data_IF_360453532272
#
_entry.id   IF_360453532272
#
_cell.length_a   1.000
_cell.length_b   1.000
_cell.length_c   1.000
_cell.angle_alpha   90.00
_cell.angle_beta   90.00
_cell.angle_gamma   90.00
#
_symmetry.space_group_name_H-M   'P 1'
#
loop_
_entity.id
_entity.type
_entity.pdbx_description
1 polymer ?
#
# COMPACT_ATOMS: atom_id res chain seq x y z
N UNK A 1 -7.60 1.39 -1.94
CA UNK A 1 -8.32 1.25 -0.63
C UNK A 1 -8.36 -0.06 -0.07
N UNK A 2 -9.04 -1.08 -0.60
CA UNK A 2 -8.98 -2.80 -0.30
C UNK A 2 -7.73 -3.52 0.19
N UNK A 3 -6.76 -3.61 -0.30
CA UNK A 3 -5.65 -3.93 0.49
C UNK A 3 -5.42 -3.22 1.51
N UNK A 4 -5.30 -2.32 1.69
CA UNK A 4 -4.87 -1.37 2.97
C UNK A 4 -5.47 -1.77 3.66
N UNK A 5 -7.06 -2.26 3.70
CA UNK A 5 -8.34 -2.51 4.37
C UNK A 5 -8.38 -3.86 5.21
N UNK A 6 -7.63 -5.06 3.92
CA UNK A 6 -7.56 -6.44 4.44
C UNK A 6 -5.77 -6.41 4.83
N UNK A 7 -5.00 -5.49 4.66
CA UNK A 7 -4.14 -5.50 5.55
C UNK A 7 -3.58 -4.92 7.36
N UNK A 8 -4.74 -4.32 6.96
CA UNK A 8 -5.04 -3.86 8.85
C UNK A 8 -6.30 -4.76 9.74
N UNK A 9 -7.04 -5.75 8.95
CA UNK A 9 -7.89 -6.91 9.41
C UNK A 9 -6.94 -8.10 9.40
N UNK A 10 -5.44 -8.15 8.59
CA UNK A 10 -4.57 -9.44 9.04
C UNK A 10 -3.93 -8.86 10.15
N UNK A 11 -3.65 -7.75 10.22
CA UNK A 11 -2.50 -7.08 11.58
C UNK A 11 -3.36 -6.81 12.42
N UNK A 12 -4.43 -7.02 12.59
CA UNK A 12 -5.53 -6.63 14.50
C UNK A 12 -6.63 -7.73 14.04
N UNK A 13 -6.73 -8.70 14.67
CA UNK A 13 -7.78 -10.11 15.04
C UNK A 13 -9.09 -9.09 15.57
N UNK A 14 -8.59 -8.56 16.54
CA UNK A 14 -9.77 -7.78 17.22
C UNK A 14 -11.34 -7.30 16.47
N UNK A 15 -10.34 -6.98 15.09
CA UNK A 15 -11.48 -5.99 14.13
C UNK A 15 -12.46 -6.91 13.33
N UNK A 16 -11.64 -8.41 13.12
CA UNK A 16 -12.74 -9.32 12.90
C UNK A 16 -13.54 -9.95 13.88
N UNK A 17 -13.77 -9.81 14.76
CA UNK A 17 -15.05 -9.65 15.93
C UNK A 17 -16.23 -9.07 15.64
N UNK A 18 -15.79 -8.43 14.89
CA UNK A 18 -17.83 -8.31 14.65
C UNK A 18 -17.90 -8.85 12.91
N UNK A 19 -18.88 -9.84 13.01
CA UNK A 19 -19.34 -10.43 12.01
C UNK A 19 -19.62 -9.84 10.26
N UNK A 20 -19.98 -8.72 10.38
CA UNK A 20 -19.71 -8.13 8.66
C UNK A 20 -18.13 -7.62 8.31
N UNK A 21 -17.27 -7.28 9.23
CA UNK A 21 -16.12 -7.43 9.23
C UNK A 21 -15.45 -8.46 8.92
N UNK A 22 -15.55 -9.18 9.17
CA UNK A 22 -15.24 -11.06 9.41
C UNK A 22 -15.99 -11.09 7.68
N UNK A 23 -17.02 -11.52 7.43
CA UNK A 23 -17.33 -11.75 6.34
C UNK A 23 -16.70 -11.38 5.32
N UNK A 24 -16.77 -9.45 5.04
CA UNK A 24 -15.87 -8.76 4.36
C UNK A 24 -14.98 -9.09 3.81
N UNK A 25 -14.01 -9.66 5.20
CA UNK A 25 -12.44 -10.19 4.64
C UNK A 25 -12.35 -11.55 4.26
N UNK A 26 -12.74 -12.47 4.59
CA UNK A 26 -13.15 -13.50 3.79
C UNK A 26 -13.55 -13.80 2.21
N UNK A 27 -14.50 -12.68 2.50
CA UNK A 27 -14.85 -12.56 0.23
C UNK A 27 -13.42 -11.84 -0.42
N UNK A 28 -12.40 -10.80 0.30
CA UNK A 28 -11.40 -10.24 0.02
C UNK A 28 -10.21 -10.91 -0.10
N UNK A 29 -9.86 -11.93 1.20
CA UNK A 29 -8.62 -12.29 0.99
C UNK A 29 -7.98 -13.08 0.14
N UNK A 30 -8.67 -13.58 -1.11
CA UNK A 30 -8.64 -14.36 -2.31
C UNK A 30 -8.40 -13.82 -3.35
N UNK A 31 -8.83 -12.07 -3.15
CA UNK A 31 -8.82 -11.05 -4.26
C UNK A 31 -7.35 -10.84 -4.28
N UNK A 32 -6.82 -10.70 -5.55
CA UNK A 32 -5.61 -9.77 -5.92
C UNK A 32 -5.02 -8.77 -4.78
N UNK A 33 -6.15 -7.82 -4.07
CA UNK A 33 -5.66 -7.01 -3.09
C UNK A 33 -5.62 -7.58 -2.04
N UNK A 34 -6.55 -9.10 -1.51
CA UNK A 34 -5.93 -9.65 -0.55
C UNK A 34 -4.88 -10.74 -0.24
N UNK A 35 -4.21 -10.68 -1.42
CA UNK A 35 -2.99 -11.64 -1.26
C UNK A 35 -2.00 -10.86 -1.29
N UNK A 36 -1.65 -9.33 -2.06
CA UNK A 36 -0.76 -8.52 -1.61
C UNK A 36 -0.59 -8.03 0.02
N UNK A 37 -2.19 -7.62 0.34
CA UNK A 37 -1.92 -7.28 1.29
C UNK A 37 -1.41 -8.71 2.24
N UNK A 38 -1.30 -9.99 2.35
CA UNK A 38 -1.08 -11.01 3.06
C UNK A 38 0.69 -10.81 2.63
N UNK A 39 1.39 -10.62 1.84
CA UNK A 39 2.12 -10.06 1.12
C UNK A 39 3.07 -9.24 2.23
N UNK A 40 2.26 -7.98 2.45
CA UNK A 40 2.89 -6.92 2.89
C UNK A 40 2.69 -7.65 4.74
N UNK A 41 1.77 -8.46 5.44
CA UNK A 41 1.60 -9.08 6.67
C UNK A 41 2.96 -9.90 6.56
N UNK A 42 3.58 -10.52 5.71
CA UNK A 42 4.33 -11.95 5.85
C UNK A 42 5.44 -10.80 5.84
N UNK A 43 5.78 -9.68 5.12
CA UNK A 43 7.24 -8.75 5.30
C UNK A 43 7.12 -8.01 6.78
N UNK A 44 6.24 -7.75 6.80
CA UNK A 44 6.16 -7.06 7.91
C UNK A 44 6.60 -7.49 9.56
N UNK A 45 5.76 -9.22 9.57
CA UNK A 45 5.82 -10.25 10.35
C UNK A 45 7.62 -10.47 10.60
N UNK A 46 8.20 -10.84 9.24
CA UNK A 46 9.14 -10.97 8.71
C UNK A 46 10.49 -10.43 10.36
N UNK A 47 9.91 -8.90 10.84
CA UNK A 47 10.52 -7.82 12.42
C UNK A 47 9.65 -8.66 13.30
N UNK A 48 9.59 -9.53 13.48
CA UNK A 48 8.78 -9.69 14.77
C UNK A 48 9.39 -11.06 15.11
N UNK A 49 11.04 -10.60 15.64
CA UNK A 49 11.32 -11.75 16.44
C UNK A 49 10.82 -12.15 17.40
N UNK A 50 10.69 -13.66 17.57
CA UNK A 50 10.37 -14.16 18.72
C UNK A 50 10.79 -14.43 19.73
N UNK A 51 9.64 -14.38 20.69
CA UNK A 51 10.25 -13.91 22.52
C UNK A 51 11.03 -14.63 23.03
N UNK A 52 11.90 -15.57 22.85
CA UNK A 52 12.68 -16.40 23.48
C UNK A 52 14.49 -15.97 22.75
N UNK A 53 14.02 -15.19 21.36
CA UNK A 53 15.21 -14.38 20.92
C UNK A 53 15.77 -12.97 21.52
N UNK A 54 14.23 -12.38 21.41
CA UNK A 54 13.98 -11.10 22.38
C UNK A 54 14.79 -11.22 24.08
N UNK A 55 13.82 -12.58 24.48
CA UNK A 55 14.40 -12.55 25.66
C UNK A 55 15.90 -12.57 26.17
N UNK A 56 16.63 -13.37 25.39
CA UNK A 56 18.15 -13.77 24.98
C UNK A 56 18.84 -12.26 25.24
N UNK A 57 18.36 -11.70 24.17
CA UNK A 57 18.80 -9.96 23.67
C UNK A 57 19.00 -9.20 25.36
N UNK A 58 17.97 -9.63 25.70
CA UNK A 58 17.39 -8.44 26.80
C UNK A 58 18.56 -8.47 27.90
N UNK A 59 18.75 -9.89 28.06
CA UNK A 59 19.57 -10.72 29.18
C UNK A 59 20.81 -10.53 29.15
N UNK A 60 21.20 -10.27 27.50
CA UNK A 60 23.05 -9.96 27.15
C UNK A 60 23.13 -8.70 27.34
N UNK A 61 22.15 -7.62 27.44
CA UNK A 61 21.90 -6.32 27.53
C UNK A 61 22.32 -6.08 28.86
N UNK A 62 21.60 -6.91 29.90
CA UNK A 62 22.06 -7.04 31.02
C UNK A 62 23.30 -6.94 31.91
N UNK A 63 23.86 -8.24 30.81
CA UNK A 63 24.89 -8.47 31.53
C UNK A 63 26.21 -7.77 30.84
N UNK A 64 25.34 -6.95 29.53
CA UNK A 64 26.87 -6.07 29.14
C UNK A 64 26.36 -5.01 30.07
N UNK A 65 25.63 -4.81 30.69
CA UNK A 65 25.61 -3.25 31.79
C UNK A 65 26.61 -3.21 33.04
N UNK A 66 26.25 -4.82 33.16
CA UNK A 66 26.72 -5.25 34.91
C UNK A 66 28.51 -5.18 34.32
N UNK A 67 28.89 -5.70 33.12
CA UNK A 67 30.87 -5.82 32.52
C UNK A 67 30.99 -4.16 32.62
N UNK A 68 30.24 -3.56 32.13
CA UNK A 68 30.36 -1.93 31.98
C UNK A 68 30.70 -0.84 33.36
N UNK A 69 29.91 -1.79 34.40
CA UNK A 69 29.63 -0.97 35.63
C UNK A 69 30.86 -1.56 36.56
N UNK A 70 31.33 -2.86 35.94
CA UNK A 70 32.42 -3.45 36.89
C UNK A 70 33.91 -3.00 36.28
N UNK A 71 34.17 -2.30 34.78
CA UNK A 71 35.39 -1.88 34.18
C UNK A 71 35.21 -0.82 35.01
N UNK A 72 34.32 0.32 34.98
CA UNK A 72 34.02 1.94 35.52
C UNK A 72 34.83 1.89 37.45
N UNK A 73 34.42 0.60 38.00
CA UNK A 73 34.78 0.32 39.54
C UNK A 73 36.61 -0.01 39.40
N UNK A 74 36.71 -1.06 38.57
CA UNK A 74 38.22 -1.32 38.12
C UNK A 74 38.99 0.14 38.24
N UNK A 75 38.67 0.93 36.97
CA UNK A 75 39.35 2.53 36.67
C UNK A 75 39.27 3.10 37.76
N UNK A 76 38.55 2.81 38.59
CA UNK A 76 38.14 4.16 39.92
C UNK A 76 39.33 3.61 40.97
N UNK A 77 39.70 2.16 41.02
CA UNK A 77 40.59 1.36 42.14
C UNK A 77 41.76 1.68 41.92
N UNK A 78 41.95 1.62 40.03
CA UNK A 78 43.39 1.74 39.47
C UNK A 78 43.84 3.27 39.81
N UNK A 79 42.64 4.58 39.83
CA UNK A 79 43.22 5.73 40.12
C UNK A 79 43.95 6.08 41.68
N UNK A 80 43.04 5.30 42.36
CA UNK A 80 43.65 5.42 43.81
C UNK A 80 44.80 5.05 44.66
N UNK A 81 44.92 3.91 44.09
CA UNK A 81 46.03 3.48 45.02
C UNK A 81 47.32 2.52 44.59
N UNK A 82 48.77 3.15 44.22
CA UNK A 82 49.67 2.96 43.82
C UNK A 82 50.46 1.59 44.53
N UNK A 83 49.75 1.05 45.75
CA UNK A 83 50.28 0.17 46.80
C UNK A 83 48.98 -0.95 47.07
N UNK A 84 48.77 -1.39 45.63
CA UNK A 84 47.56 -2.24 45.68
C UNK A 84 47.96 -3.29 45.49
N UNK A 85 47.68 -4.66 45.86
CA UNK A 85 48.41 -6.07 45.55
C UNK A 85 47.92 -6.62 43.80
N UNK A 86 49.26 -6.22 43.14
CA UNK A 86 48.96 -5.74 41.73
C UNK A 86 48.63 -7.38 41.08
N UNK A 87 48.48 -8.46 42.16
CA UNK A 87 48.58 -9.82 41.90
C UNK A 87 46.38 -9.79 41.68
N UNK A 88 46.04 -9.35 42.56
CA UNK A 88 44.78 -9.27 42.84
C UNK A 88 43.55 -8.09 41.64
N UNK A 89 43.93 -7.60 41.76
CA UNK A 89 43.95 -6.39 40.19
C UNK A 89 43.92 -7.11 38.57
N UNK A 90 45.16 -7.97 38.57
CA UNK A 90 44.77 -8.74 37.77
C UNK A 90 44.30 -9.51 37.13
N UNK A 91 43.97 -10.50 38.45
CA UNK A 91 43.32 -11.57 38.57
C UNK A 91 41.88 -11.19 37.97
N UNK A 92 41.60 -9.88 38.41
CA UNK A 92 40.16 -9.35 38.33
C UNK A 92 40.09 -8.98 36.60
N UNK A 93 41.12 -8.24 36.30
CA UNK A 93 41.22 -7.49 34.78
C UNK A 93 40.83 -8.88 34.17
N UNK A 94 41.73 -9.88 33.97
CA UNK A 94 41.60 -11.49 33.32
C UNK A 94 40.37 -11.71 33.46
N UNK A 95 39.68 -11.85 34.71
CA UNK A 95 38.15 -12.29 34.95
C UNK A 95 37.05 -11.07 33.86
N UNK A 96 37.76 -9.55 34.17
CA UNK A 96 36.33 -8.99 33.29
C UNK A 96 36.72 -9.40 32.02
N UNK A 97 38.50 -9.26 31.51
CA UNK A 97 38.01 -9.50 29.84
C UNK A 97 38.12 -10.93 29.76
N UNK A 98 37.60 -12.53 30.31
CA UNK A 98 37.46 -14.11 30.08
C UNK A 98 35.47 -13.22 30.09
N UNK A 99 35.33 -12.39 30.92
CA UNK A 99 33.67 -12.25 30.33
C UNK A 99 33.19 -11.14 29.07
N UNK A 100 33.89 -10.46 28.94
CA UNK A 100 34.03 -9.55 27.85
C UNK A 100 34.09 -10.11 26.97
N UNK A 101 34.80 -11.27 26.69
CA UNK A 101 35.06 -12.60 25.29
C UNK A 101 33.51 -13.21 25.23
N UNK A 102 33.19 -13.85 26.41
CA UNK A 102 32.05 -14.32 26.47
C UNK A 102 30.87 -13.96 26.03
N UNK A 103 30.54 -12.55 26.38
CA UNK A 103 29.23 -11.84 26.29
C UNK A 103 29.31 -11.47 24.89
N UNK A 104 30.29 -11.54 23.95
CA UNK A 104 31.29 -10.72 22.62
C UNK A 104 30.50 -12.30 22.07
N UNK A 105 30.95 -13.28 21.93
CA UNK A 105 30.40 -13.98 21.70
C UNK A 105 29.46 -14.84 21.57
N UNK A 106 28.57 -14.68 22.67
CA UNK A 106 27.21 -14.64 22.91
C UNK A 106 26.13 -13.63 21.86
N UNK A 107 26.45 -12.77 22.06
CA UNK A 107 26.22 -11.59 20.69
C UNK A 107 26.44 -12.04 19.59
N UNK A 108 27.40 -12.52 19.08
CA UNK A 108 27.42 -12.95 17.92
C UNK A 108 26.51 -13.84 17.69
N UNK A 109 26.54 -15.17 18.68
CA UNK A 109 25.54 -16.06 18.12
C UNK A 109 23.78 -15.59 18.08
N UNK A 110 23.85 -14.70 18.99
CA UNK A 110 22.26 -14.51 18.95
C UNK A 110 21.73 -13.31 17.64
N UNK A 111 22.97 -12.11 17.39
CA UNK A 111 22.09 -11.70 16.46
C UNK A 111 22.68 -12.94 15.04
N UNK A 112 23.23 -13.59 14.95
CA UNK A 112 23.60 -14.55 13.93
C UNK A 112 22.08 -15.45 14.18
N UNK A 113 21.06 -15.38 14.83
CA UNK A 113 20.23 -16.77 15.04
C UNK A 113 19.13 -15.50 14.85
N UNK A 114 19.14 -14.31 14.68
CA UNK A 114 17.92 -13.04 14.54
C UNK A 114 17.81 -12.98 13.61
N UNK A 115 19.13 -12.84 12.16
CA UNK A 115 19.49 -12.42 11.26
C UNK A 115 18.76 -13.75 10.91
N UNK A 116 19.19 -15.00 10.92
CA UNK A 116 18.30 -16.69 10.04
C UNK A 116 17.14 -16.07 10.26
N UNK A 117 16.73 -16.17 10.82
CA UNK A 117 15.17 -15.97 11.40
C UNK A 117 14.79 -14.90 10.30
N UNK A 118 14.95 -13.65 10.26
CA UNK A 118 14.78 -12.42 9.19
C UNK A 118 14.78 -13.40 7.99
N UNK A 119 15.81 -13.87 8.19
CA UNK A 119 15.99 -14.27 6.74
C UNK A 119 15.06 -15.25 5.98
N UNK A 120 14.80 -16.27 6.93
CA UNK A 120 13.48 -17.46 6.69
C UNK A 120 12.64 -17.04 6.56
N UNK A 121 11.85 -15.71 7.27
CA UNK A 121 10.83 -15.12 7.15
C UNK A 121 10.95 -14.02 5.67
N UNK A 122 11.68 -13.53 5.14
CA UNK A 122 11.63 -12.96 4.27
C UNK A 122 11.52 -13.67 3.02
N UNK A 123 12.39 -15.47 2.97
CA UNK A 123 12.13 -16.16 1.94
C UNK A 123 11.16 -16.65 1.59
N UNK A 124 10.16 -16.85 3.07
CA UNK A 124 8.61 -17.60 2.92
C UNK A 124 8.00 -16.15 2.01
N UNK A 125 8.30 -15.40 2.28
CA UNK A 125 7.57 -13.90 1.67
C UNK A 125 7.96 -13.70 0.56
N UNK A 126 8.84 -13.70 -0.29
CA UNK A 126 9.26 -13.96 -1.84
C UNK A 126 8.50 -15.65 -2.09
N UNK A 127 8.32 -16.64 -1.82
CA UNK A 127 7.86 -17.67 -2.14
C UNK A 127 6.55 -16.71 -2.71
N UNK A 128 5.54 -16.57 -1.33
CA UNK A 128 4.62 -16.27 -1.73
C UNK A 128 4.00 -15.23 -2.95
N UNK A 129 5.71 -14.24 -2.87
CA UNK A 129 5.27 -13.28 -4.11
C UNK A 129 5.44 -13.68 -5.08
N UNK A 130 5.86 -15.12 -5.47
CA UNK A 130 6.42 -15.44 -7.25
C UNK A 130 4.80 -16.04 -7.18
N UNK A 131 4.20 -16.59 -6.61
CA UNK A 131 2.40 -16.97 -6.80
C UNK A 131 2.11 -15.86 -7.23
N UNK A 132 2.07 -14.29 -7.15
CA UNK A 132 0.96 -13.43 -6.49
C UNK A 132 0.36 -13.11 -8.50
N UNK A 133 -0.66 -12.74 -8.60
CA UNK A 133 -0.94 -12.11 -10.44
C UNK A 133 -0.29 -10.81 -10.56
N UNK A 134 -0.07 -10.62 -11.79
CA UNK A 134 0.79 -10.21 -12.30
C UNK A 134 0.07 -9.54 -13.81
N UNK A 135 -0.85 -10.02 -14.09
CA UNK A 135 -1.67 -9.84 -15.70
C UNK A 135 -1.96 -7.77 -15.96
N UNK A 136 -2.39 -7.47 -14.50
CA UNK A 136 -2.56 -6.45 -14.53
C UNK A 136 -1.45 -5.10 -14.55
N UNK A 137 -1.46 -3.99 -14.77
CA UNK A 137 -0.30 -3.39 -15.03
C UNK A 137 0.15 -2.45 -13.42
N UNK A 138 -1.07 -2.41 -12.65
CA UNK A 138 -0.61 -2.23 -11.11
C UNK A 138 -0.45 -3.36 -10.58
N UNK A 139 -0.77 -4.46 -10.34
CA UNK A 139 -0.32 -5.91 -10.37
C UNK A 139 1.22 -5.74 -10.63
N UNK A 140 1.74 -6.04 -12.03
CA UNK A 140 2.90 -6.17 -12.12
C UNK A 140 4.04 -5.12 -11.49
N UNK A 141 3.60 -3.80 -11.88
CA UNK A 141 3.93 -3.36 -11.00
C UNK A 141 4.48 -3.37 -9.27
N UNK A 142 3.37 -3.84 -9.18
CA UNK A 142 3.21 -4.16 -7.22
C UNK A 142 4.30 -5.21 -6.83
N UNK A 143 4.22 -5.86 -7.86
CA UNK A 143 5.11 -7.65 -7.71
C UNK A 143 6.39 -7.03 -7.72
N UNK A 144 6.66 -5.99 -8.82
CA UNK A 144 8.41 -5.64 -9.05
C UNK A 144 8.70 -4.93 -7.73
N UNK A 145 8.11 -4.10 -7.80
CA UNK A 145 8.54 -3.28 -6.25
C UNK A 145 8.62 -4.15 -5.12
N UNK A 146 7.69 -4.85 -4.66
CA UNK A 146 8.08 -6.01 -3.50
C UNK A 146 9.38 -7.18 -3.84
N UNK A 147 9.60 -7.18 -4.84
CA UNK A 147 11.04 -7.93 -5.62
C UNK A 147 11.97 -6.93 -4.75
N UNK A 148 12.10 -5.92 -5.08
CA UNK A 148 13.19 -4.76 -4.99
C UNK A 148 12.95 -4.38 -3.21
N UNK A 149 11.78 -4.30 -2.70
CA UNK A 149 11.79 -4.53 -0.79
C UNK A 149 12.27 -5.76 -0.44
N UNK A 150 12.26 -6.90 -1.09
CA UNK A 150 12.63 -8.07 -0.26
C UNK A 150 14.63 -7.87 -0.56
N UNK A 151 14.63 -7.91 -1.98
CA UNK A 151 15.81 -7.35 -2.18
C UNK A 151 17.04 -6.86 -1.17
N UNK A 152 16.94 -5.71 -1.09
CA UNK A 152 16.79 -4.81 0.10
C UNK A 152 16.80 -5.15 1.67
N UNK A 153 15.58 -6.05 1.78
CA UNK A 153 15.27 -6.56 3.00
C UNK A 153 16.54 -7.79 3.68
N UNK A 154 16.88 -8.00 2.30
CA UNK A 154 17.99 -9.78 2.27
C UNK A 154 18.77 -8.96 2.47
N UNK A 155 19.59 -8.15 2.15
CA UNK A 155 20.83 -7.01 1.91
C UNK A 155 21.65 -6.89 0.66
N UNK A 156 21.04 -7.44 -0.34
CA UNK A 156 21.52 -7.01 -1.45
C UNK A 156 21.42 -5.29 -1.96
N UNK A 157 22.58 -5.20 -2.74
CA UNK A 157 23.05 -3.87 -3.34
C UNK A 157 21.97 -3.87 -4.86
N UNK A 158 21.24 -2.45 -4.74
CA UNK A 158 20.64 -2.65 -6.22
C UNK A 158 21.36 -2.33 -7.20
N UNK A 159 20.65 -3.52 -8.45
CA UNK A 159 22.05 -3.23 -9.55
C UNK A 159 21.28 -2.36 -10.75
N UNK A 160 21.83 -1.94 -11.93
CA UNK A 160 21.27 -0.85 -12.77
C UNK A 160 19.95 -1.59 -13.50
N UNK A 161 19.95 -2.98 -13.69
CA UNK A 161 18.57 -3.19 -13.62
C UNK A 161 16.91 -2.75 -13.04
N UNK A 162 17.45 -3.20 -11.56
CA UNK A 162 16.55 -2.74 -10.48
C UNK A 162 16.29 -1.57 -10.64
N UNK A 163 17.39 -0.71 -11.02
CA UNK A 163 17.08 0.73 -11.22
C UNK A 163 15.97 1.17 -12.28
N UNK A 164 16.51 0.48 -13.52
CA UNK A 164 16.02 0.45 -14.33
C UNK A 164 13.98 0.52 -14.12
N UNK A 165 14.16 -1.13 -13.30
CA UNK A 165 12.96 -1.30 -13.20
C UNK A 165 11.96 -0.53 -12.57
N UNK A 166 12.41 -0.08 -11.29
CA UNK A 166 12.15 0.99 -10.56
C UNK A 166 11.89 2.96 -11.44
N UNK A 167 12.79 3.01 -11.91
CA UNK A 167 12.33 4.25 -12.92
C UNK A 167 11.11 3.79 -13.78
N UNK A 168 11.60 2.83 -14.50
CA UNK A 168 10.09 2.17 -15.53
C UNK A 168 8.68 2.35 -14.68
N UNK A 169 8.36 2.33 -13.51
CA UNK A 169 7.09 1.75 -12.76
C UNK A 169 7.24 3.16 -12.22
N UNK A 170 8.24 3.92 -11.94
CA UNK A 170 7.76 5.56 -11.23
C UNK A 170 7.57 6.58 -12.70
N UNK A 171 8.08 6.34 -13.67
CA UNK A 171 7.30 7.21 -15.44
C UNK A 171 6.09 6.69 -15.41
N UNK A 172 5.41 5.73 -15.06
CA UNK A 172 3.65 5.42 -15.10
C UNK A 172 2.80 6.54 -14.66
N UNK A 173 1.51 6.57 -15.04
CA UNK A 173 0.16 6.99 -14.35
C UNK A 173 0.55 6.58 -13.46
N UNK A 174 -0.20 7.57 -12.17
CA UNK A 174 -0.39 6.56 -10.68
C UNK A 174 -1.80 5.80 -10.61
N UNK A 175 -2.54 6.49 -11.70
CA UNK A 175 -4.60 6.37 -12.14
C UNK A 175 -4.66 4.63 -12.77
N UNK A 176 -3.21 4.66 -13.75
CA UNK A 176 -3.35 2.97 -14.35
C UNK A 176 -1.92 2.07 -13.67
N UNK A 177 -1.18 2.95 -13.21
CA UNK A 177 0.32 1.68 -12.45
C UNK A 177 -0.32 1.79 -11.28
N UNK A 178 -1.01 2.18 -10.78
CA UNK A 178 -1.09 1.76 -8.98
C UNK A 178 -0.37 2.88 -7.90
N UNK A 179 -0.54 2.04 -7.03
CA UNK A 179 0.42 3.05 -5.46
C UNK A 179 1.45 2.97 -5.79
N UNK A 180 2.33 1.34 -6.06
CA UNK A 180 3.07 1.25 -6.44
C UNK A 180 4.12 2.66 -7.44
N UNK A 181 3.85 3.11 -8.34
CA UNK A 181 4.32 4.05 -9.28
C UNK A 181 4.51 5.27 -8.23
N UNK A 182 3.83 5.81 -7.39
CA UNK A 182 4.51 6.66 -6.02
C UNK A 182 5.39 6.61 -4.53
N UNK A 183 5.33 4.69 -4.72
CA UNK A 183 6.21 4.50 -3.57
C UNK A 183 7.89 4.04 -4.73
N UNK A 184 8.04 3.68 -5.78
CA UNK A 184 8.87 3.15 -6.47
C UNK A 184 10.22 4.46 -6.36
N UNK A 185 9.95 5.90 -6.36
CA UNK A 185 10.81 6.86 -6.33
C UNK A 185 11.12 7.01 -4.78
N UNK A 186 10.63 5.98 -3.98
CA UNK A 186 11.65 5.87 -2.45
C UNK A 186 12.50 5.33 -2.15
N UNK A 187 12.47 4.06 -3.20
CA UNK A 187 13.78 2.99 -3.45
C UNK A 187 14.81 3.28 -4.33
N UNK A 188 14.60 4.02 -5.06
CA UNK A 188 15.90 4.55 -6.14
C UNK A 188 16.91 5.72 -5.10
N UNK A 189 17.67 5.40 -5.43
CA UNK A 189 19.16 6.30 -4.92
C UNK A 189 18.77 7.79 -5.38
N UNK A 190 19.45 8.60 -4.35
CA UNK A 190 19.33 9.93 -4.51
C UNK A 190 19.69 10.45 -5.49
N UNK A 191 20.15 10.82 -6.19
CA UNK A 191 20.44 10.76 -7.45
C UNK A 191 19.38 11.32 -8.81
N UNK A 192 18.89 9.86 -8.47
CA UNK A 192 17.33 9.34 -9.43
C UNK A 192 16.37 10.19 -9.21
N UNK A 193 15.91 9.92 -7.30
CA UNK A 193 14.93 9.77 -7.12
C UNK A 193 14.32 11.73 -6.81
N UNK A 194 15.14 12.30 -7.35
CA UNK A 194 14.67 13.79 -6.34
C UNK A 194 13.62 14.28 -7.92
N UNK A 195 13.91 14.16 -8.60
CA UNK A 195 12.84 14.49 -10.23
C UNK A 195 11.54 13.71 -9.79
N UNK A 196 11.41 12.93 -9.19
CA UNK A 196 10.02 12.12 -9.08
C UNK A 196 9.62 12.87 -7.91
N UNK A 197 9.59 13.54 -7.27
CA UNK A 197 9.09 14.32 -6.11
C UNK A 197 8.41 15.87 -6.29
N UNK A 198 8.66 15.98 -7.87
CA UNK A 198 7.63 16.77 -8.48
C UNK A 198 6.36 16.93 -8.80
N UNK A 199 5.34 17.01 -7.63
CA UNK A 199 4.07 17.01 -7.98
C UNK A 199 3.35 17.31 -9.06
N UNK A 200 3.94 18.11 -10.24
CA UNK A 200 3.49 18.31 -11.49
C UNK A 200 3.99 17.13 -12.44
N UNK A 201 4.98 16.05 -12.09
CA UNK A 201 5.03 15.29 -13.09
C UNK A 201 3.89 14.35 -13.22
N UNK A 202 3.52 13.78 -11.98
CA UNK A 202 2.09 13.22 -12.61
C UNK A 202 1.06 13.50 -13.25
N UNK A 203 1.08 15.03 -12.89
CA UNK A 203 0.05 15.28 -13.74
C UNK A 203 0.81 15.41 -15.74
N UNK A 204 1.15 15.57 -15.87
CA UNK A 204 1.85 15.18 -17.61
C UNK A 204 2.21 13.71 -17.43
N UNK A 205 2.03 13.04 -16.67
CA UNK A 205 2.22 11.36 -16.95
C UNK A 205 0.94 10.97 -17.06
N UNK A 206 -0.05 11.56 -16.63
CA UNK A 206 -1.61 10.78 -16.69
C UNK A 206 -2.46 11.86 -17.84
N UNK A 207 -1.51 12.84 -18.30
CA UNK A 207 -1.91 13.98 -19.32
C UNK A 207 -2.98 12.95 -20.54
N UNK A 208 -2.50 12.02 -20.92
CA UNK A 208 -2.81 11.65 -22.12
C UNK A 208 -3.93 10.38 -21.79
N UNK A 209 -3.79 10.01 -20.48
CA UNK A 209 -4.94 8.93 -19.81
C UNK A 209 -6.30 9.65 -19.18
N UNK A 210 -5.95 11.38 -18.97
CA UNK A 210 -7.05 12.20 -18.65
C UNK A 210 -8.13 12.41 -20.03
N UNK A 211 -7.14 12.81 -21.07
CA UNK A 211 -7.67 13.28 -22.03
C UNK A 211 -9.02 11.92 -23.19
N UNK A 212 -8.27 10.87 -22.67
CA UNK A 212 -8.73 9.70 -22.59
C UNK A 212 -9.86 9.33 -21.86
N UNK A 213 -9.77 9.68 -21.16
CA UNK A 213 -11.00 9.64 -19.62
C UNK A 213 -12.00 10.92 -20.28
N UNK A 214 -11.73 12.05 -19.99
CA UNK A 214 -13.08 13.39 -20.49
C UNK A 214 -13.26 12.62 -22.12
N UNK A 215 -12.43 12.18 -22.91
CA UNK A 215 -13.33 11.74 -24.11
C UNK A 215 -14.22 11.26 -23.90
N UNK A 216 -14.11 9.76 -23.25
CA UNK A 216 -15.06 9.01 -22.85
C UNK A 216 -16.17 9.40 -21.93
N UNK A 217 -16.03 10.75 -21.10
CA UNK A 217 -17.22 11.59 -20.00
C UNK A 217 -17.79 12.50 -21.23
N UNK A 218 -16.75 12.92 -22.49
CA UNK A 218 -17.35 13.89 -23.25
C UNK A 218 -17.89 12.94 -24.32
N UNK A 219 -18.48 11.81 -24.18
CA UNK A 219 -18.97 11.45 -25.09
C UNK A 219 -20.67 12.71 -25.57
N UNK A 220 -20.16 13.37 -26.68
CA UNK A 220 -21.26 14.29 -27.25
C UNK A 220 -22.21 13.51 -27.77
N UNK A 221 -22.58 12.29 -27.96
CA UNK A 221 -23.77 11.45 -28.55
C UNK A 221 -24.67 12.09 -27.74
N UNK A 222 -24.77 12.22 -26.34
CA UNK A 222 -25.85 12.66 -25.56
C UNK A 222 -25.81 13.68 -24.64
N UNK A 223 -26.26 14.77 -24.68
CA UNK A 223 -26.42 16.16 -24.10
C UNK A 223 -27.52 16.57 -23.28
N UNK A 224 -27.08 16.69 -22.37
CA UNK A 224 -28.31 16.63 -20.97
C UNK A 224 -28.35 18.45 -20.39
N UNK A 225 -29.71 19.28 -20.95
CA UNK A 225 -29.67 20.07 -20.40
C UNK A 225 -31.30 20.63 -19.93
N UNK A 226 -30.92 21.67 -18.44
CA UNK A 226 -30.21 22.51 -17.98
C UNK A 226 -29.51 21.73 -16.97
N UNK A 227 -28.29 21.31 -16.51
CA UNK A 227 -27.74 21.01 -15.48
C UNK A 227 -26.61 22.02 -14.72
N UNK A 228 -27.02 22.50 -13.42
CA UNK A 228 -28.49 21.70 -12.70
C UNK A 228 -29.62 22.59 -13.12
N UNK A 229 -30.79 21.22 -13.15
CA UNK A 229 -32.29 21.37 -13.08
C UNK A 229 -32.83 21.48 -12.49
N UNK A 230 -34.32 22.72 -12.28
CA UNK A 230 -35.16 22.88 -11.24
C UNK A 230 -36.11 21.65 -11.78
N UNK A 231 -36.02 20.63 -12.37
CA UNK A 231 -37.37 19.61 -12.38
C UNK A 231 -37.19 19.38 -14.10
N UNK A 232 -37.04 19.78 -15.04
CA UNK A 232 -37.12 19.59 -16.47
C UNK A 232 -35.92 19.39 -16.74
N UNK A 233 -35.39 17.96 -17.35
CA UNK A 233 -33.70 17.93 -17.81
C UNK A 233 -34.79 17.51 -19.64
N UNK A 234 -33.76 18.31 -20.25
CA UNK A 234 -33.71 17.96 -21.92
C UNK A 234 -32.65 16.91 -21.92
N UNK A 235 -32.81 16.10 -22.99
CA UNK A 235 -31.73 14.97 -23.47
C UNK A 235 -31.99 15.08 -25.11
N UNK A 236 -30.38 15.45 -25.62
CA UNK A 236 -30.33 15.20 -26.88
C UNK A 236 -29.27 13.96 -27.13
N UNK A 237 -30.01 13.24 -27.90
CA UNK A 237 -29.09 11.95 -28.35
C UNK A 237 -29.27 12.44 -29.96
N UNK A 238 -27.33 12.20 -30.15
CA UNK A 238 -27.23 12.44 -31.78
C UNK A 238 -27.02 11.35 -32.83
N UNK A 239 -27.21 10.20 -31.94
CA UNK A 239 -26.99 9.06 -32.69
C UNK A 239 -27.94 7.74 -32.80
N UNK A 240 -28.85 7.86 -31.82
CA UNK A 240 -29.77 6.59 -31.40
C UNK A 240 -31.39 6.93 -31.51
N UNK A 241 -31.95 5.82 -32.18
CA UNK A 241 -33.12 5.98 -32.56
C UNK A 241 -33.75 4.98 -31.60
N UNK A 242 -33.24 3.84 -31.05
CA UNK A 242 -33.89 2.53 -30.44
C UNK A 242 -33.34 2.87 -28.70
N UNK A 243 -33.84 2.25 -28.09
CA UNK A 243 -33.10 2.23 -26.34
C UNK A 243 -34.27 2.65 -25.36
N UNK A 244 -33.40 2.09 -24.22
CA UNK A 244 -34.03 2.69 -22.59
C UNK A 244 -33.05 3.77 -21.88
N UNK A 245 -33.91 4.11 -21.53
CA UNK A 245 -33.10 5.31 -20.61
C UNK A 245 -33.57 5.05 -18.93
N UNK A 246 -32.39 5.39 -18.02
CA UNK A 246 -33.14 4.91 -16.88
C UNK A 246 -32.03 6.14 -15.66
N UNK A 247 -33.24 6.85 -15.08
CA UNK A 247 -32.15 7.48 -13.90
C UNK A 247 -32.04 7.34 -12.32
N UNK A 248 -30.77 6.66 -12.07
CA UNK A 248 -30.77 6.56 -10.50
C UNK A 248 -30.36 7.78 -9.54
N UNK A 249 -30.62 7.62 -8.37
CA UNK A 249 -30.08 8.79 -7.29
C UNK A 249 -28.82 7.85 -6.88
N UNK A 250 -27.80 8.92 -5.76
CA UNK A 250 -26.81 8.54 -5.52
C UNK A 250 -26.84 7.48 -4.64
N UNK A 251 -27.77 6.63 -4.55
CA UNK A 251 -27.77 5.57 -4.13
C UNK A 251 -28.13 3.96 -4.74
N UNK A 252 -27.86 4.26 -5.95
CA UNK A 252 -28.21 3.49 -6.98
C UNK A 252 -30.08 2.63 -7.82
N UNK A 253 -30.69 3.52 -6.55
CA UNK A 253 -32.01 3.68 -6.86
C UNK A 253 -33.03 4.15 -8.34
N UNK A 254 -33.32 3.50 -8.72
CA UNK A 254 -34.13 3.72 -10.05
C UNK A 254 -34.92 4.68 -9.68
N UNK A 255 -35.20 6.27 -10.01
CA UNK A 255 -35.91 6.76 -9.99
C UNK A 255 -36.84 7.67 -10.95
N UNK A 256 -36.72 7.18 -12.18
CA UNK A 256 -37.32 7.38 -13.53
C UNK A 256 -36.75 6.57 -14.79
N UNK A 257 -37.53 5.96 -15.50
CA UNK A 257 -37.29 5.07 -16.65
C UNK A 257 -38.04 5.47 -17.54
N UNK A 258 -37.82 5.20 -18.97
CA UNK A 258 -38.59 5.29 -20.29
C UNK A 258 -37.72 4.76 -21.39
N UNK A 259 -38.09 4.64 -22.52
CA UNK A 259 -37.90 4.31 -23.90
C UNK A 259 -37.47 5.44 -25.10
N UNK A 260 -36.50 5.34 -25.72
CA UNK A 260 -36.02 6.59 -26.61
C UNK A 260 -36.73 6.21 -27.35
N UNK A 261 -38.02 7.09 -28.12
CA UNK A 261 -38.69 7.75 -29.16
C UNK A 261 -38.30 8.43 -29.94
N UNK A 262 -37.77 9.49 -29.71
CA UNK A 262 -36.40 10.07 -30.54
C UNK A 262 -35.53 11.01 -30.37
N UNK A 263 -34.88 11.48 -30.95
CA UNK A 263 -33.25 12.09 -30.51
C UNK A 263 -33.19 13.22 -30.00
N UNK A 264 -34.53 13.30 -29.13
CA UNK A 264 -34.64 14.89 -28.48
C UNK A 264 -36.15 14.51 -27.29
N UNK A 265 -35.72 14.50 -25.56
CA UNK A 265 -36.87 13.80 -24.95
C UNK A 265 -36.79 15.01 -23.67
N UNK A 266 -37.85 15.14 -23.09
CA UNK A 266 -37.70 15.53 -21.82
C UNK A 266 -38.00 14.45 -20.71
N UNK A 267 -37.19 14.76 -19.66
CA UNK A 267 -37.88 13.98 -18.53
C UNK A 267 -37.99 14.89 -16.94
N UNK A 268 -39.32 15.03 -16.25
CA UNK A 268 -39.93 16.09 -15.82
C UNK A 268 -39.95 15.09 -14.09
N UNK A 269 -38.93 15.60 -13.63
CA UNK A 269 -39.00 15.12 -12.08
C UNK A 269 -40.23 15.94 -11.12
N UNK A 270 -41.10 14.99 -10.38
CA UNK A 270 -41.82 15.89 -9.41
C UNK A 270 -41.47 16.45 -8.40
N UNK A 271 -42.02 17.65 -7.49
CA UNK A 271 -41.45 18.33 -6.62
C UNK A 271 -40.60 17.65 -5.40
N UNK A 272 -40.96 15.99 -5.42
CA UNK A 272 -40.40 15.16 -4.22
C UNK A 272 -38.90 14.61 -5.02
N UNK A 273 -38.61 14.41 -5.43
CA UNK A 273 -37.39 14.51 -5.70
C UNK A 273 -36.16 15.46 -5.42
N UNK A 274 -35.68 15.15 -4.48
CA UNK A 274 -34.83 15.85 -3.97
C UNK A 274 -33.77 16.32 -4.61
N UNK A 275 -33.07 17.72 -3.76
CA UNK A 275 -32.27 17.97 -4.29
C UNK A 275 -30.78 16.80 -4.21
N UNK A 276 -29.73 17.26 -5.27
CA UNK A 276 -28.87 16.09 -5.26
C UNK A 276 -28.64 15.59 -6.69
N UNK A 277 -27.45 14.71 -6.37
CA UNK A 277 -26.48 14.48 -7.71
C UNK A 277 -27.06 12.83 -8.56
N UNK A 278 -27.69 12.96 -9.27
CA UNK A 278 -28.11 11.70 -10.71
C UNK A 278 -27.48 11.50 -11.36
N UNK A 279 -27.25 10.40 -12.00
CA UNK A 279 -27.18 9.53 -13.17
C UNK A 279 -28.35 9.33 -13.84
N UNK A 280 -28.11 9.70 -15.09
CA UNK A 280 -28.46 9.08 -16.39
C UNK A 280 -27.74 8.02 -17.20
N UNK A 281 -28.33 6.97 -17.10
CA UNK A 281 -28.16 5.93 -17.98
C UNK A 281 -28.87 5.51 -19.68
N UNK A 282 -28.06 5.62 -20.38
CA UNK A 282 -28.82 5.06 -21.55
C UNK A 282 -28.08 3.78 -22.40
N UNK A 283 -28.65 3.22 -22.63
CA UNK A 283 -28.66 1.77 -23.26
C UNK A 283 -29.04 1.89 -24.61
N UNK A 284 -28.47 1.19 -25.55
CA UNK A 284 -29.07 0.90 -27.00
C UNK A 284 -28.81 -0.48 -27.49
N UNK A 285 -28.92 -1.35 -28.22
CA UNK A 285 -28.68 -2.87 -28.18
C UNK A 285 -27.13 -2.87 -29.12
N UNK A 286 -26.62 -1.86 -29.32
CA UNK A 286 -25.29 -1.83 -29.94
C UNK A 286 -24.26 -1.22 -29.51
N UNK A 287 -24.35 -0.25 -28.39
CA UNK A 287 -23.13 -0.23 -27.74
C UNK A 287 -23.44 -0.05 -25.58
N UNK A 288 -22.33 -0.10 -25.12
CA UNK A 288 -22.33 -0.23 -23.97
C UNK A 288 -23.03 1.31 -23.48
N UNK A 289 -23.58 1.01 -22.57
CA UNK A 289 -24.45 2.24 -21.76
C UNK A 289 -23.61 3.08 -21.64
N UNK A 290 -24.63 4.52 -21.88
CA UNK A 290 -23.73 5.79 -22.24
C UNK A 290 -24.40 6.50 -20.98
N UNK A 291 -23.32 6.91 -19.77
CA UNK A 291 -24.17 7.32 -18.35
C UNK A 291 -23.79 9.24 -18.25
N UNK A 292 -24.51 9.90 -17.73
CA UNK A 292 -24.67 11.50 -17.98
C UNK A 292 -24.74 11.73 -16.44
N UNK A 293 -23.89 12.71 -15.65
CA UNK A 293 -24.41 13.13 -14.23
C UNK A 293 -24.86 14.55 -14.44
N UNK A 294 -26.38 14.52 -13.65
CA UNK A 294 -26.89 16.04 -13.26
C UNK A 294 -27.41 16.54 -12.35
N UNK A 295 -27.19 17.34 -11.95
CA UNK A 295 -27.95 17.92 -10.34
C UNK A 295 -29.36 18.55 -10.85
N UNK A 296 -29.98 18.12 -9.64
CA UNK A 296 -31.75 18.80 -9.25
C UNK A 296 -31.38 19.59 -8.08
N UNK A 297 -31.42 20.85 -8.45
CA UNK A 297 -32.00 22.06 -7.48
C UNK A 297 -33.28 22.65 -7.11
N UNK A 298 -33.85 22.57 -5.87
CA UNK A 298 -35.30 23.25 -5.38
C UNK A 298 -34.55 24.74 -5.29
#
# INVERSE_FOLDING_TARGET
MERSLVFKLESNEELLSDSATYNWYIANQSTSAGQYAYFDKLFKDAYNIPTNLQDSFDLLLVEIGILSDSLNLLDSIQGIDETSDDSAIRNFEEGLLLRYRTLNNLETQINSSINSYIETKLLDAEDWLDGLPDTAIYESNRKTLNDIRLKIALGFELDENDCGMLKYVADQCPLTGGLAVREAPNYLPSQYGLEYFNENKWEEQCAEQRMNIENLYHDNRVIIYPNPTRGNLTIRINDATDGEWKVFNSSGQIIAKGIISSNIFNIVFDEKSSTGIYNLSIYNSESAPIIKKFVIIH
#
